data_IF_162046732217
#
_entry.id   IF_162046732217
#
_cell.length_a   1.000
_cell.length_b   1.000
_cell.length_c   1.000
_cell.angle_alpha   90.00
_cell.angle_beta   90.00
_cell.angle_gamma   90.00
#
_symmetry.space_group_name_H-M   'P 1'
#
loop_
_entity.id
_entity.type
_entity.pdbx_description
1 polymer ?
#
# COMPACT_ATOMS: atom_id res chain seq x y z
N UNK A 1 1.85 -5.92 -9.51
CA UNK A 1 0.81 -6.13 -8.53
C UNK A 1 0.95 -8.00 -7.99
N UNK A 2 0.71 -8.76 -7.12
CA UNK A 2 0.54 -10.02 -6.48
C UNK A 2 -1.10 -10.26 -6.22
N UNK A 3 -1.03 -11.34 -6.37
CA UNK A 3 -1.91 -11.96 -6.08
C UNK A 3 -1.71 -13.20 -4.76
N UNK A 4 -2.75 -13.25 -3.89
CA UNK A 4 -2.84 -14.42 -2.82
C UNK A 4 -3.16 -15.49 -3.12
N UNK A 5 -3.17 -16.80 -3.28
CA UNK A 5 -3.82 -17.99 -3.32
C UNK A 5 -3.89 -18.77 -1.99
N UNK A 6 -4.64 -19.38 -1.62
CA UNK A 6 -4.83 -20.63 -0.67
C UNK A 6 -5.79 -21.74 -1.17
N UNK A 7 -4.69 -22.70 -1.84
CA UNK A 7 -4.95 -23.52 -2.70
C UNK A 7 -5.56 -23.28 -4.20
N UNK A 8 -6.70 -23.40 -4.63
CA UNK A 8 -7.31 -22.55 -5.84
C UNK A 8 -8.00 -21.38 -5.26
N UNK A 9 -7.89 -20.93 -4.35
CA UNK A 9 -8.69 -19.87 -3.85
C UNK A 9 -8.17 -18.01 -4.17
N UNK A 10 -8.68 -17.29 -4.69
CA UNK A 10 -8.09 -15.99 -4.83
C UNK A 10 -8.10 -15.48 -2.85
N UNK A 11 -7.26 -15.57 -2.23
CA UNK A 11 -7.39 -14.57 -0.73
C UNK A 11 -7.10 -13.40 -0.64
N UNK A 12 -6.72 -12.93 -1.12
CA UNK A 12 -6.55 -11.16 -1.02
C UNK A 12 -4.87 -10.67 -2.82
N UNK A 13 -5.02 -9.60 -2.57
CA UNK A 13 -3.89 -8.87 -3.83
C UNK A 13 -3.30 -7.80 -3.17
N UNK A 14 -2.34 -7.13 -3.62
CA UNK A 14 -1.49 -5.70 -3.53
C UNK A 14 -0.30 -5.59 -4.49
N UNK A 15 0.20 -4.77 -4.73
CA UNK A 15 0.99 -4.34 -5.01
C UNK A 15 2.24 -3.28 -4.43
N UNK A 16 2.81 -2.64 -5.47
CA UNK A 16 4.04 -1.87 -5.03
C UNK A 16 3.94 -0.71 -6.59
N UNK A 17 4.87 -0.08 -6.55
CA UNK A 17 4.90 0.72 -7.66
C UNK A 17 6.34 2.09 -7.44
N UNK A 18 7.10 2.12 -8.59
CA UNK A 18 8.30 3.28 -8.00
C UNK A 18 7.00 4.09 -9.04
N UNK A 19 5.82 4.69 -9.59
CA UNK A 19 5.51 5.78 -9.79
C UNK A 19 4.80 6.58 -8.64
N UNK A 20 5.37 8.46 -8.65
CA UNK A 20 4.86 8.77 -7.71
C UNK A 20 3.41 9.25 -7.12
N UNK A 21 2.56 9.03 -7.88
CA UNK A 21 0.88 8.53 -7.58
C UNK A 21 0.91 7.79 -6.66
N UNK A 22 0.42 8.36 -5.25
CA UNK A 22 0.30 7.55 -4.23
C UNK A 22 -0.69 6.25 -4.15
N UNK A 23 -2.63 6.61 -4.29
CA UNK A 23 -2.79 5.83 -4.34
C UNK A 23 -4.41 6.13 -5.39
N UNK A 24 -4.79 5.95 -5.53
CA UNK A 24 -6.31 6.30 -6.54
C UNK A 24 -5.99 5.30 -7.88
N UNK A 25 -7.46 5.11 -8.23
CA UNK A 25 -7.62 4.71 -9.79
C UNK A 25 -7.26 6.06 -10.95
N UNK A 26 -7.58 5.78 -12.49
CA UNK A 26 -7.64 6.11 -13.53
C UNK A 26 -7.83 8.06 -13.81
N UNK A 27 -9.16 8.04 -12.78
CA UNK A 27 -9.78 9.24 -13.23
C UNK A 27 -9.40 10.00 -11.68
N UNK A 28 -8.28 9.67 -10.91
CA UNK A 28 -8.13 9.99 -9.67
C UNK A 28 -7.43 11.57 -9.96
N UNK A 29 -7.59 12.89 -9.41
CA UNK A 29 -7.16 13.78 -9.78
C UNK A 29 -5.91 14.48 -9.43
N UNK A 30 -4.90 15.21 -9.73
CA UNK A 30 -3.03 14.85 -9.33
C UNK A 30 -2.40 13.64 -9.73
N UNK A 31 -2.60 13.07 -10.72
CA UNK A 31 -2.02 11.90 -10.79
C UNK A 31 -0.69 12.81 -12.01
N UNK A 32 0.89 12.10 -11.25
CA UNK A 32 1.69 11.85 -11.50
C UNK A 32 2.59 10.53 -12.49
N UNK A 33 2.74 10.91 -13.67
CA UNK A 33 3.62 9.93 -14.62
C UNK A 33 5.15 10.14 -14.05
N UNK A 34 5.40 11.14 -13.51
CA UNK A 34 7.34 10.61 -12.97
C UNK A 34 7.39 9.54 -12.21
N UNK A 35 8.57 9.38 -12.18
CA UNK A 35 8.73 7.81 -11.59
C UNK A 35 9.98 8.25 -10.34
N UNK A 36 9.99 7.57 -9.10
CA UNK A 36 10.64 8.14 -7.89
C UNK A 36 11.88 7.42 -8.04
N UNK A 37 12.83 7.95 -7.34
CA UNK A 37 14.39 8.15 -7.12
C UNK A 37 14.58 7.03 -5.73
N UNK A 38 15.35 6.08 -6.24
CA UNK A 38 15.26 4.86 -4.80
C UNK A 38 16.26 5.66 -4.18
N UNK A 39 16.99 6.11 -4.07
CA UNK A 39 17.62 7.17 -3.01
C UNK A 39 17.36 8.10 -2.41
N UNK A 40 16.18 8.36 -2.44
CA UNK A 40 15.78 9.46 -2.44
C UNK A 40 13.99 9.36 -1.52
N UNK A 41 13.73 8.84 -2.97
CA UNK A 41 12.03 8.93 -2.85
C UNK A 41 11.61 7.33 -1.68
N UNK A 42 9.91 7.61 -1.92
CA UNK A 42 9.49 6.01 -0.74
C UNK A 42 8.99 5.78 -2.21
N UNK A 43 9.05 3.80 -2.39
CA UNK A 43 8.04 3.23 -2.71
C UNK A 43 6.86 3.33 -2.87
N UNK A 44 5.59 3.08 -3.29
CA UNK A 44 3.92 2.98 -3.18
C UNK A 44 3.90 1.86 -2.94
N UNK A 45 3.77 1.47 -1.81
CA UNK A 45 2.69 0.32 -1.21
C UNK A 45 0.87 1.02 -1.49
N UNK A 46 0.39 -0.33 -2.53
CA UNK A 46 -1.19 0.44 -2.91
C UNK A 46 -1.66 -0.99 -3.40
N UNK A 47 -3.04 -0.49 -3.48
CA UNK A 47 -4.54 -1.67 -4.04
C UNK A 47 -4.13 -2.58 -3.07
N UNK A 48 -4.37 -3.15 -1.85
CA UNK A 48 -4.45 -3.93 -0.74
C UNK A 48 -5.50 -4.41 -0.20
N UNK A 49 -5.41 -5.73 -1.03
CA UNK A 49 -7.50 -6.16 -0.60
C UNK A 49 -6.93 -7.88 0.13
N UNK A 50 -7.70 -8.04 1.16
CA UNK A 50 -7.76 -9.78 1.53
C UNK A 50 -9.83 -9.37 1.40
N UNK A 51 -9.90 -10.95 0.82
CA UNK A 51 -10.80 -11.47 0.96
C UNK A 51 -11.60 -11.54 2.46
N UNK A 52 -12.53 -11.50 2.47
CA UNK A 52 -13.24 -11.67 3.83
C UNK A 52 -12.92 -13.08 4.22
N UNK A 53 -13.12 -14.50 3.81
CA UNK A 53 -13.46 -15.32 4.57
C UNK A 53 -11.45 -15.80 4.33
N UNK A 54 -10.43 -14.75 4.69
CA UNK A 54 -9.21 -14.64 4.35
C UNK A 54 -8.36 -13.75 5.40
N UNK A 55 -9.38 -13.36 5.65
CA UNK A 55 -9.01 -12.07 7.08
C UNK A 55 -8.29 -12.24 7.89
N UNK A 56 -7.14 -11.77 9.15
CA UNK A 56 -6.59 -12.69 10.29
C UNK A 56 -5.73 -13.68 10.46
N UNK A 57 -6.05 -14.24 8.63
CA UNK A 57 -4.78 -15.48 8.05
C UNK A 57 -3.60 -15.19 7.82
N UNK A 58 -3.00 -13.74 8.00
CA UNK A 58 -1.56 -13.35 7.27
C UNK A 58 -1.69 -12.69 6.02
N UNK A 59 -2.36 -12.70 5.05
CA UNK A 59 -2.90 -12.43 3.81
C UNK A 59 -2.57 -11.29 3.54
N UNK A 60 -2.67 -10.46 4.21
CA UNK A 60 -2.29 -8.48 4.15
C UNK A 60 -0.60 -8.85 4.67
N UNK A 61 -0.16 -9.31 5.57
CA UNK A 61 0.99 -9.19 5.87
C UNK A 61 2.19 -9.88 4.96
N UNK A 62 1.49 -10.71 4.72
CA UNK A 62 2.64 -11.73 3.07
C UNK A 62 2.74 -10.68 1.94
N UNK A 63 0.99 -9.88 1.49
CA UNK A 63 1.48 -8.96 0.54
C UNK A 63 2.24 -7.96 1.08
N UNK A 64 2.38 -7.47 1.92
CA UNK A 64 3.27 -5.80 2.22
C UNK A 64 4.94 -6.47 1.95
N UNK A 65 5.21 -7.56 3.07
CA UNK A 65 6.32 -8.84 2.86
C UNK A 65 6.92 -8.84 1.52
N UNK A 66 5.96 -9.71 0.23
CA UNK A 66 6.48 -9.17 -0.65
C UNK A 66 6.78 -8.20 -1.40
N UNK A 67 5.67 -6.82 -1.46
CA UNK A 67 5.72 -5.88 -1.69
C UNK A 67 7.35 -5.08 -1.26
N UNK A 68 7.50 -5.26 0.07
CA UNK A 68 9.04 -4.27 0.65
C UNK A 68 9.99 -5.37 0.06
N UNK A 69 10.05 -6.53 0.00
CA UNK A 69 11.22 -7.00 -0.94
C UNK A 69 11.34 -6.94 -2.23
N UNK A 70 9.94 -6.16 -3.42
CA UNK A 70 10.49 -6.07 -4.13
C UNK A 70 10.78 -4.80 -4.73
N UNK A 71 10.32 -3.83 -3.95
CA UNK A 71 11.02 -2.41 -3.49
C UNK A 71 12.27 -2.47 -3.35
N UNK A 72 13.03 -3.43 -1.99
CA UNK A 72 14.08 -3.31 -2.03
C UNK A 72 15.21 -3.86 -3.06
N UNK A 73 14.60 -4.75 -4.04
CA UNK A 73 15.66 -5.23 -4.90
C UNK A 73 15.22 -4.42 -6.11
N UNK A 74 14.89 -3.68 -6.13
CA UNK A 74 14.94 -1.99 -6.56
C UNK A 74 15.95 -0.72 -6.06
N UNK A 75 16.24 -0.91 -5.06
CA UNK A 75 17.48 -0.09 -4.32
C UNK A 75 16.52 0.75 -3.46
N UNK A 76 15.19 0.53 -3.06
CA UNK A 76 14.26 1.52 -2.53
C UNK A 76 14.73 1.30 -0.94
N UNK A 77 14.65 2.37 0.06
CA UNK A 77 15.41 2.29 0.98
C UNK A 77 14.17 2.24 1.92
N UNK A 78 13.15 2.54 1.52
CA UNK A 78 11.41 3.27 2.24
C UNK A 78 10.54 2.87 1.68
N UNK A 79 9.20 2.25 2.08
CA UNK A 79 7.72 2.23 1.30
C UNK A 79 6.81 3.32 1.90
N UNK A 80 5.83 3.89 1.44
CA UNK A 80 5.02 4.59 2.04
C UNK A 80 3.28 4.00 1.36
N UNK A 81 2.68 4.29 2.22
CA UNK A 81 1.34 3.96 1.97
C UNK A 81 -0.17 5.16 2.62
N UNK A 82 -1.21 4.67 1.54
CA UNK A 82 -2.46 5.16 2.45
C UNK A 82 -3.02 4.49 3.53
N UNK A 83 -3.35 4.85 4.52
CA UNK A 83 -4.12 3.95 5.48
C UNK A 83 -5.58 4.03 5.39
N UNK A 84 -6.59 3.36 5.64
CA UNK A 84 -7.94 3.78 5.85
C UNK A 84 -7.58 3.80 7.24
N UNK A 85 -8.81 3.96 8.00
CA UNK A 85 -8.73 3.81 9.60
C UNK A 85 -9.17 1.90 9.90
N UNK A 86 -9.38 1.51 8.39
CA UNK A 86 -9.76 -0.35 8.82
C UNK A 86 -8.44 -0.59 8.76
N UNK A 87 -7.60 -0.31 7.63
CA UNK A 87 -6.15 -0.64 7.57
C UNK A 87 -5.03 -0.16 8.26
N UNK A 88 -5.08 0.86 9.01
CA UNK A 88 -3.95 1.02 9.88
C UNK A 88 -3.43 0.40 10.84
N UNK A 89 -4.26 -0.51 12.28
CA UNK A 89 -4.03 -1.90 12.45
C UNK A 89 -2.87 -2.31 12.35
N UNK A 90 -3.44 -3.04 10.69
CA UNK A 90 -2.55 -3.72 10.01
C UNK A 90 -1.13 -3.50 9.45
N UNK A 91 -1.20 -2.39 9.08
CA UNK A 91 0.07 -1.29 9.05
C UNK A 91 0.62 -0.89 10.32
N UNK A 92 0.25 -0.89 11.59
CA UNK A 92 1.54 -0.89 12.69
C UNK A 92 1.92 -1.58 13.02
N UNK A 93 1.07 -2.97 12.95
CA UNK A 93 1.82 -4.51 13.38
C UNK A 93 2.92 -5.10 12.73
N UNK A 94 2.66 -3.96 11.29
CA UNK A 94 3.63 -4.33 10.37
C UNK A 94 5.24 -3.36 10.42
N UNK A 95 4.93 -2.44 11.19
CA UNK A 95 6.60 -1.88 11.76
C UNK A 95 5.90 0.01 10.76
N UNK A 96 4.95 0.00 10.16
CA UNK A 96 4.57 1.17 9.93
C UNK A 96 5.01 2.44 10.66
N UNK A 97 4.92 3.84 10.09
CA UNK A 97 4.78 4.79 11.49
C UNK A 97 3.46 5.53 10.58
N UNK A 98 3.22 6.34 11.37
CA UNK A 98 2.40 7.30 10.87
C UNK A 98 3.07 8.94 10.14
N UNK A 99 3.01 9.35 9.23
CA UNK A 99 2.99 10.49 8.90
C UNK A 99 2.35 11.75 8.91
N UNK A 100 1.34 11.75 8.33
CA UNK A 100 0.52 12.94 8.00
C UNK A 100 -1.05 12.04 7.94
N UNK A 101 -2.14 13.04 8.03
CA UNK A 101 -3.33 12.81 7.89
C UNK A 101 -4.02 13.73 6.88
N UNK A 102 -4.83 12.58 6.11
CA UNK A 102 -5.46 13.98 4.72
C UNK A 102 -6.83 13.17 4.36
N UNK A 103 -7.99 13.80 3.92
CA UNK A 103 -9.40 13.23 3.58
C UNK A 103 -9.04 13.28 2.28
N UNK A 104 -9.40 12.03 1.22
CA UNK A 104 -10.05 12.07 0.52
C UNK A 104 -11.29 11.96 0.19
N UNK A 105 -12.23 13.13 -0.94
CA UNK A 105 -13.44 13.70 -1.18
C UNK A 105 -13.76 12.98 -2.33
N UNK A 106 -12.86 12.24 -3.10
CA UNK A 106 -13.20 11.51 -4.71
C UNK A 106 -14.08 10.91 -4.66
N UNK A 107 -14.78 10.06 -3.68
CA UNK A 107 -15.62 9.19 -3.52
C UNK A 107 -17.08 9.48 -2.85
N UNK A 108 -17.57 10.59 -2.97
CA UNK A 108 -18.51 11.56 -2.42
C UNK A 108 -18.84 11.20 -1.03
N UNK A 109 -18.19 10.78 -0.63
CA UNK A 109 -17.98 10.82 1.29
C UNK A 109 -16.38 11.11 1.78
N UNK A 110 -15.97 12.13 2.12
CA UNK A 110 -14.42 11.93 2.61
C UNK A 110 -14.44 11.07 3.68
N UNK A 111 -13.17 10.08 3.17
CA UNK A 111 -12.68 9.23 3.41
C UNK A 111 -11.52 9.75 4.66
N UNK A 112 -11.31 9.44 5.50
CA UNK A 112 -9.70 9.70 6.31
C UNK A 112 -8.60 8.99 5.71
N UNK A 113 -7.74 9.57 5.37
CA UNK A 113 -6.40 8.96 4.94
C UNK A 113 -5.26 9.07 6.24
N UNK A 114 -4.51 7.86 6.48
CA UNK A 114 -3.19 8.07 7.41
C UNK A 114 -2.48 7.94 6.28
N UNK A 115 -1.35 8.85 5.72
CA UNK A 115 -0.11 8.35 5.26
C UNK A 115 0.82 7.97 6.02
N UNK A 116 1.51 6.73 5.77
CA UNK A 116 2.30 5.66 6.87
C UNK A 116 3.49 5.07 5.76
N UNK A 117 4.74 4.96 6.76
CA UNK A 117 5.83 5.15 6.23
C UNK A 117 6.73 4.05 6.92
N UNK A 118 7.76 2.95 6.09
CA UNK A 118 8.42 1.81 6.91
C UNK A 118 9.53 1.67 6.22
N UNK A 119 10.65 1.80 6.90
CA UNK A 119 12.62 1.29 6.46
C UNK A 119 12.19 0.00 6.02
N UNK A 120 12.73 -0.26 4.78
CA UNK A 120 13.00 -1.59 4.05
C UNK A 120 13.96 -1.88 4.00
#
# INVERSE_FOLDING_TARGET
>A
YFVVTCGQALAGCGGWSRRATMYGGDKTPGRSAALLDPARDAARVRAMYTHPDFVRRGVGRLILSVCGNAARKEGFRRVELGATMAGEPLYRACGYQPRRRIFDDTGGAPVPILLMWKMI
#
